data_IF_602503065737
#
_entry.id   IF_602503065737
#
_cell.length_a   1.000
_cell.length_b   1.000
_cell.length_c   1.000
_cell.angle_alpha   90.00
_cell.angle_beta   90.00
_cell.angle_gamma   90.00
#
_symmetry.space_group_name_H-M   'P 1'
#
loop_
_entity.id
_entity.type
_entity.pdbx_description
1 polymer ?
#
# COMPACT_ATOMS: atom_id res chain seq x y z
N UNK A 1 31.56 -4.49 -27.31
CA UNK A 1 31.01 -3.10 -28.05
C UNK A 1 29.30 -3.35 -27.33
N UNK A 2 28.59 -4.23 -26.98
CA UNK A 2 27.40 -3.91 -27.01
C UNK A 2 27.31 -3.70 -25.22
N UNK A 3 28.64 -4.17 -24.40
CA UNK A 3 28.80 -4.40 -23.25
C UNK A 3 29.20 -2.83 -22.78
N UNK A 4 29.56 -2.38 -24.03
CA UNK A 4 30.26 -1.00 -23.13
C UNK A 4 28.99 0.67 -23.43
N UNK A 5 28.23 0.10 -24.35
CA UNK A 5 27.39 0.77 -24.00
C UNK A 5 26.25 1.06 -22.85
N UNK A 6 25.78 -0.22 -22.41
CA UNK A 6 25.18 -0.46 -21.32
C UNK A 6 26.24 0.36 -20.29
N UNK A 7 26.98 0.39 -19.92
CA UNK A 7 28.41 1.43 -18.80
C UNK A 7 27.94 2.87 -18.98
N UNK A 8 27.12 3.21 -20.06
CA UNK A 8 27.01 4.66 -20.45
C UNK A 8 25.91 5.63 -20.33
N UNK A 9 24.67 5.24 -19.83
CA UNK A 9 23.77 5.21 -19.24
C UNK A 9 23.61 4.89 -17.82
N UNK A 10 23.66 5.73 -16.87
CA UNK A 10 23.05 5.64 -15.73
C UNK A 10 21.79 5.21 -15.56
N UNK A 11 22.18 3.77 -14.51
CA UNK A 11 21.29 2.78 -14.33
C UNK A 11 19.70 3.72 -14.02
N UNK A 12 19.86 4.79 -13.25
CA UNK A 12 19.05 5.84 -12.34
C UNK A 12 18.35 6.34 -13.44
N UNK A 13 19.25 6.22 -14.54
CA UNK A 13 18.01 7.56 -15.75
C UNK A 13 17.37 6.18 -16.35
N UNK A 14 17.84 5.24 -16.42
CA UNK A 14 17.01 4.27 -16.96
C UNK A 14 15.57 3.85 -16.51
N UNK A 15 16.06 3.24 -14.80
CA UNK A 15 14.77 3.49 -14.04
C UNK A 15 14.22 4.77 -13.53
N UNK A 16 14.39 5.58 -14.09
CA UNK A 16 13.60 6.96 -13.73
C UNK A 16 12.73 7.28 -14.72
N UNK A 17 12.92 6.57 -16.05
CA UNK A 17 12.31 6.44 -17.34
C UNK A 17 11.29 5.46 -17.52
N UNK A 18 11.51 4.24 -16.82
CA UNK A 18 10.67 2.60 -17.03
C UNK A 18 9.55 3.36 -15.49
N UNK A 19 10.13 4.30 -14.81
CA UNK A 19 9.05 4.37 -13.21
C UNK A 19 7.92 5.57 -13.72
N UNK A 20 8.11 6.49 -14.84
CA UNK A 20 8.04 7.28 -14.91
C UNK A 20 5.89 6.96 -15.41
N UNK A 21 5.76 5.99 -15.79
CA UNK A 21 4.15 5.89 -15.88
C UNK A 21 3.38 5.80 -15.10
N UNK A 22 3.93 5.32 -13.75
CA UNK A 22 3.56 4.94 -12.22
C UNK A 22 4.07 5.98 -11.05
N UNK A 23 2.87 5.96 -10.20
CA UNK A 23 2.46 6.78 -9.07
C UNK A 23 2.01 6.41 -7.78
N UNK A 24 2.85 6.68 -7.01
CA UNK A 24 2.26 5.95 -5.32
C UNK A 24 0.81 6.88 -4.92
N UNK A 25 -0.30 6.59 -4.85
CA UNK A 25 -1.34 7.07 -4.29
C UNK A 25 -1.93 5.99 -3.05
N UNK A 26 -2.17 7.21 -2.23
CA UNK A 26 -3.44 6.14 -1.40
C UNK A 26 -4.72 5.21 -1.78
N UNK A 27 -5.15 4.64 -1.33
CA UNK A 27 -6.27 3.77 -1.90
C UNK A 27 -7.06 4.48 -0.75
N UNK A 28 -8.54 4.87 -0.92
CA UNK A 28 -9.47 5.21 0.14
C UNK A 28 -10.14 3.98 0.15
N UNK A 29 -10.08 3.91 1.56
CA UNK A 29 -10.96 2.88 2.04
C UNK A 29 -12.11 3.13 2.68
N UNK A 30 -13.09 3.53 2.50
CA UNK A 30 -14.27 3.34 2.96
C UNK A 30 -15.05 1.94 3.82
N UNK A 31 -14.96 2.45 4.88
CA UNK A 31 -15.23 1.51 6.09
C UNK A 31 -16.20 1.94 6.99
N UNK A 32 -17.67 1.25 6.58
CA UNK A 32 -18.76 1.44 7.59
C UNK A 32 -18.40 0.90 8.99
N UNK A 33 -17.29 0.23 9.50
CA UNK A 33 -17.12 -0.51 10.99
C UNK A 33 -15.85 0.10 11.43
N UNK A 34 -15.29 1.22 10.76
CA UNK A 34 -13.99 1.92 11.13
C UNK A 34 -12.96 0.91 11.30
N UNK A 35 -13.09 -0.23 10.30
CA UNK A 35 -11.77 -0.71 10.34
C UNK A 35 -10.79 -0.86 9.41
N UNK A 36 -10.62 0.67 9.35
CA UNK A 36 -9.56 0.64 8.35
C UNK A 36 -8.39 -0.05 7.83
N UNK A 37 -7.35 -0.49 8.97
CA UNK A 37 -6.26 -1.28 9.36
C UNK A 37 -6.27 -2.27 8.48
N UNK A 38 -7.45 -3.23 9.11
CA UNK A 38 -7.77 -4.34 8.70
C UNK A 38 -8.56 -4.49 7.06
N UNK A 39 -8.95 -3.58 6.61
CA UNK A 39 -9.49 -3.53 5.27
C UNK A 39 -7.90 -2.82 4.31
N UNK A 40 -7.45 -2.25 4.88
CA UNK A 40 -6.18 -1.78 4.59
C UNK A 40 -5.23 -3.01 3.92
N UNK A 41 -5.25 -3.89 4.94
CA UNK A 41 -4.30 -5.42 5.21
C UNK A 41 -4.70 -6.41 4.29
N UNK A 42 -6.15 -6.05 4.18
CA UNK A 42 -6.97 -6.77 3.29
C UNK A 42 -6.34 -6.90 2.07
N UNK A 43 -6.71 -5.50 1.09
CA UNK A 43 -5.99 -5.31 -0.09
C UNK A 43 -5.04 -5.22 -0.06
N UNK A 44 -4.05 -5.18 0.38
CA UNK A 44 -2.61 -5.60 0.39
C UNK A 44 -2.34 -6.56 0.03
N UNK A 45 -2.92 -7.96 0.83
CA UNK A 45 -2.69 -9.35 1.17
C UNK A 45 -3.28 -9.99 -0.58
N UNK A 46 -4.35 -9.37 -1.02
CA UNK A 46 -5.23 -9.24 -1.80
C UNK A 46 -4.75 -8.57 -3.20
N UNK A 47 -3.52 -7.95 -3.45
CA UNK A 47 -2.89 -8.04 -4.69
C UNK A 47 -4.19 -6.19 -5.11
N UNK A 48 -4.72 -5.48 -4.29
CA UNK A 48 -5.30 -4.41 -4.58
C UNK A 48 -7.16 -4.95 -4.87
N UNK A 49 -7.13 -5.97 -4.89
CA UNK A 49 -8.30 -6.49 -4.63
C UNK A 49 -9.09 -6.51 -3.27
N UNK A 50 -9.97 -5.51 -3.05
CA UNK A 50 -10.68 -4.87 -2.07
C UNK A 50 -12.24 -5.26 -2.18
N UNK A 51 -12.55 -6.03 -0.88
CA UNK A 51 -13.92 -6.33 -0.85
C UNK A 51 -14.31 -6.57 0.31
N UNK A 52 -14.75 -5.74 1.21
CA UNK A 52 -15.14 -5.26 3.09
C UNK A 52 -16.04 -6.30 3.65
N UNK A 53 -16.29 -7.14 2.53
CA UNK A 53 -17.29 -8.41 3.17
C UNK A 53 -16.34 -9.78 3.65
N UNK A 54 -15.35 -9.32 3.34
CA UNK A 54 -14.12 -10.81 4.13
C UNK A 54 -13.00 -10.04 5.03
N UNK A 55 -13.45 -9.10 5.85
CA UNK A 55 -12.88 -8.40 6.79
C UNK A 55 -13.53 -8.81 8.13
N UNK A 56 -14.73 -9.34 8.59
CA UNK A 56 -15.26 -10.25 9.44
C UNK A 56 -13.81 -11.51 9.43
N UNK A 57 -14.40 -12.50 8.38
CA UNK A 57 -12.87 -13.55 8.25
C UNK A 57 -11.82 -13.55 8.76
N UNK A 58 -11.38 -12.57 7.68
CA UNK A 58 -10.16 -12.13 8.57
C UNK A 58 -9.75 -11.71 9.85
N UNK A 59 -10.65 -10.77 10.64
CA UNK A 59 -10.55 -10.81 11.73
C UNK A 59 -10.31 -12.53 12.93
N UNK A 60 -11.47 -12.72 12.17
CA UNK A 60 -11.44 -13.95 12.81
C UNK A 60 -10.51 -14.97 12.89
N UNK A 61 -9.78 -14.99 11.60
CA UNK A 61 -8.73 -16.05 11.45
C UNK A 61 -7.33 -15.24 12.21
N UNK A 62 -6.95 -13.72 12.33
CA UNK A 62 -6.07 -13.17 12.78
C UNK A 62 -6.26 -13.41 14.74
N UNK A 63 -7.82 -13.66 14.96
CA UNK A 63 -7.94 -13.49 16.27
C UNK A 63 -7.43 -14.89 16.64
N UNK A 64 -7.93 -16.29 16.10
CA UNK A 64 -7.23 -17.63 16.11
C UNK A 64 -6.22 -17.90 16.15
N UNK A 65 -5.45 -17.18 14.92
CA UNK A 65 -4.23 -17.27 15.39
C UNK A 65 -3.03 -16.52 16.23
N UNK A 66 -3.70 -16.03 16.46
CA UNK A 66 -3.15 -14.94 17.69
C UNK A 66 -3.36 -16.14 19.35
N UNK A 67 -4.52 -16.66 19.64
CA UNK A 67 -5.03 -17.73 20.39
C UNK A 67 -3.89 -18.68 20.07
N UNK A 68 -3.68 -19.13 19.10
CA UNK A 68 -2.89 -19.98 18.76
C UNK A 68 -1.76 -19.94 19.14
N UNK A 69 -0.81 -19.28 18.66
CA UNK A 69 0.52 -19.21 19.20
C UNK A 69 0.38 -18.61 20.71
N UNK A 70 -0.49 -18.38 21.12
CA UNK A 70 -0.73 -17.11 22.69
C UNK A 70 -1.38 -18.25 23.72
N UNK A 71 -1.27 -19.99 23.72
CA UNK A 71 -2.17 -20.27 24.41
C UNK A 71 -1.88 -20.17 25.96
N UNK A 72 -0.76 -19.47 26.37
CA UNK A 72 -0.35 -19.31 27.58
C UNK A 72 -1.42 -18.29 27.91
N UNK A 73 -2.32 -18.40 28.83
CA UNK A 73 -3.19 -17.36 29.52
C UNK A 73 -2.70 -16.20 29.67
N UNK A 74 -1.53 -15.81 30.03
CA UNK A 74 -1.34 -14.58 30.68
C UNK A 74 0.04 -13.76 29.86
N UNK A 75 0.20 -14.12 28.75
CA UNK A 75 0.59 -13.58 27.46
C UNK A 75 -0.38 -12.50 27.21
N UNK A 76 0.34 -11.44 27.21
CA UNK A 76 -0.32 -10.08 27.36
C UNK A 76 0.30 -9.51 25.46
N UNK A 77 -0.69 -8.48 24.73
CA UNK A 77 0.15 -8.09 23.45
C UNK A 77 -0.08 -6.89 23.82
N UNK A 78 0.90 -6.04 24.18
CA UNK A 78 1.05 -4.69 24.33
C UNK A 78 -0.13 -3.99 25.50
N UNK A 79 0.20 -5.18 26.60
CA UNK A 79 -0.87 -5.03 27.96
C UNK A 79 -1.87 -5.38 27.67
N UNK A 80 -2.61 -5.74 26.76
CA UNK A 80 -3.87 -6.23 26.52
C UNK A 80 -3.99 -7.99 26.43
N UNK A 81 -4.75 -8.77 26.96
CA UNK A 81 -5.12 -9.77 26.85
C UNK A 81 -5.94 -10.45 25.19
N UNK A 82 -5.22 -11.44 25.02
CA UNK A 82 -5.78 -11.94 23.52
C UNK A 82 -6.91 -11.55 23.34
N UNK A 83 -8.29 -11.62 23.79
CA UNK A 83 -9.35 -11.11 23.70
C UNK A 83 -9.55 -9.65 23.20
N UNK A 84 -8.98 -9.07 24.10
CA UNK A 84 -9.12 -7.48 24.22
C UNK A 84 -8.54 -6.86 22.99
N UNK A 85 -7.28 -7.37 22.80
CA UNK A 85 -6.44 -6.97 21.43
C UNK A 85 -7.24 -7.27 20.43
N UNK A 86 -7.65 -8.29 20.10
CA UNK A 86 -8.40 -8.60 18.98
C UNK A 86 -10.01 -7.71 18.74
N UNK A 87 -10.94 -7.72 20.25
CA UNK A 87 -11.87 -6.39 20.11
C UNK A 87 -11.18 -4.91 19.64
N UNK A 88 -10.10 -4.73 19.64
CA UNK A 88 -9.75 -3.34 19.45
C UNK A 88 -8.81 -3.11 18.30
N UNK A 89 -8.44 -4.65 17.42
CA UNK A 89 -7.66 -3.85 16.35
C UNK A 89 -8.33 -3.29 15.09
N UNK A 90 -9.57 -4.04 15.29
CA UNK A 90 -10.67 -3.33 14.47
C UNK A 90 -11.71 -2.26 14.61
N UNK A 91 -11.19 -1.41 15.58
CA UNK A 91 -11.39 -0.30 15.85
C UNK A 91 -10.47 1.13 14.99
N UNK A 92 -11.37 2.07 14.77
CA UNK A 92 -9.58 2.86 14.44
C UNK A 92 -8.80 3.60 15.45
N UNK A 93 -7.59 4.03 15.49
CA UNK A 93 -6.46 4.29 15.99
C UNK A 93 -5.23 3.70 15.49
N UNK A 94 -4.15 4.20 16.03
CA UNK A 94 -2.89 4.06 15.47
C UNK A 94 -2.49 2.38 16.18
N UNK A 95 -2.07 1.69 15.68
CA UNK A 95 -1.61 0.15 15.89
C UNK A 95 -0.53 -0.23 15.97
N UNK A 96 0.73 0.62 16.10
CA UNK A 96 2.04 -0.29 15.95
C UNK A 96 2.36 -1.67 16.12
N UNK A 97 1.83 -1.82 17.23
CA UNK A 97 2.69 -3.33 17.81
C UNK A 97 1.34 -4.68 17.40
N UNK A 98 0.11 -3.91 16.43
CA UNK A 98 -0.54 -4.63 15.81
C UNK A 98 0.42 -4.82 14.10
N UNK A 99 0.82 -3.84 13.70
CA UNK A 99 1.22 -3.81 12.49
C UNK A 99 2.72 -4.89 12.59
N UNK A 100 3.61 -4.49 13.89
CA UNK A 100 4.62 -5.69 13.88
C UNK A 100 4.08 -7.04 13.98
N UNK A 101 2.99 -7.38 15.02
CA UNK A 101 2.47 -8.67 14.81
C UNK A 101 2.12 -9.27 13.36
N UNK A 102 1.13 -8.38 12.72
CA UNK A 102 0.94 -8.70 11.40
C UNK A 102 1.90 -8.72 10.69
N UNK A 103 3.22 -7.96 10.46
CA UNK A 103 4.45 -8.50 9.96
C UNK A 103 4.99 -9.64 9.29
N UNK A 104 4.78 -10.51 10.95
CA UNK A 104 5.12 -11.52 10.93
C UNK A 104 3.82 -12.57 10.59
N UNK A 105 3.10 -12.24 10.69
CA UNK A 105 2.03 -13.61 10.42
C UNK A 105 1.93 -13.36 8.49
N UNK A 106 2.29 -11.99 8.15
CA UNK A 106 2.02 -12.14 6.80
C UNK A 106 3.29 -11.84 5.97
N UNK A 107 4.02 -12.07 6.79
CA UNK A 107 5.46 -12.14 6.01
C UNK A 107 6.01 -11.16 5.39
N UNK A 108 5.46 -9.62 5.53
CA UNK A 108 5.51 -8.73 4.86
C UNK A 108 5.96 -7.36 5.81
N UNK A 109 7.21 -6.91 5.97
CA UNK A 109 7.43 -5.30 6.57
C UNK A 109 6.15 -4.13 6.10
N UNK A 110 5.61 -3.45 7.49
CA UNK A 110 4.97 -2.39 7.05
C UNK A 110 5.72 -0.95 6.97
N UNK A 111 5.91 -0.05 6.20
CA UNK A 111 6.11 1.21 5.94
C UNK A 111 4.79 1.54 6.43
N UNK A 112 4.97 2.32 7.46
CA UNK A 112 3.88 3.56 7.30
C UNK A 112 4.25 5.27 7.48
N UNK A 113 3.68 5.60 6.78
CA UNK A 113 4.06 7.34 6.55
C UNK A 113 2.38 8.00 7.15
N UNK A 114 3.12 9.26 7.87
CA UNK A 114 2.17 9.17 9.32
C UNK A 114 2.05 11.00 8.56
N UNK A 115 0.35 11.47 8.35
CA UNK A 115 0.25 12.60 7.97
C UNK A 115 0.04 13.22 9.62
N UNK A 116 0.93 14.41 10.00
CA UNK A 116 0.96 15.64 10.81
C UNK A 116 0.54 16.42 10.29
N UNK A 117 -0.82 17.76 11.45
CA UNK A 117 -1.26 18.79 10.93
C UNK A 117 -1.06 18.71 9.22
N UNK A 118 -1.61 17.88 8.56
CA UNK A 118 -2.07 18.14 7.48
C UNK A 118 -0.73 17.91 6.35
N UNK A 119 0.80 17.59 6.92
CA UNK A 119 1.15 16.94 6.51
C UNK A 119 2.03 15.71 6.51
N UNK A 120 2.65 14.85 5.54
CA UNK A 120 2.85 13.83 5.04
C UNK A 120 4.57 13.97 5.81
N UNK A 121 4.87 12.75 7.05
CA UNK A 121 6.38 12.88 7.58
C UNK A 121 7.15 12.29 6.64
N UNK A 122 8.66 12.61 6.23
CA UNK A 122 8.87 12.49 5.26
C UNK A 122 9.62 10.54 5.46
N UNK A 123 10.30 10.46 6.92
CA UNK A 123 10.58 8.99 6.83
C UNK A 123 9.25 8.02 7.50
N UNK A 124 9.24 7.10 7.17
CA UNK A 124 7.91 6.37 7.49
C UNK A 124 8.37 5.30 8.87
N UNK A 125 7.27 4.89 9.23
CA UNK A 125 7.74 3.97 10.49
C UNK A 125 8.10 2.66 10.20
N UNK A 126 9.07 1.89 9.74
CA UNK A 126 9.26 0.41 9.96
C UNK A 126 8.75 -0.70 10.92
N UNK A 127 8.18 -1.77 10.22
CA UNK A 127 7.13 -2.76 11.21
C UNK A 127 7.62 -3.92 10.53
N UNK A 128 8.20 -4.72 11.63
CA UNK A 128 8.91 -5.91 11.31
C UNK A 128 10.63 -5.95 10.63
N UNK A 129 10.75 -4.97 11.09
CA UNK A 129 12.81 -4.63 10.84
C UNK A 129 13.56 -5.75 11.82
N UNK A 130 12.86 -6.11 12.65
CA UNK A 130 13.63 -7.18 13.91
C UNK A 130 13.45 -8.65 12.94
N UNK A 131 12.86 -8.69 11.73
CA UNK A 131 12.58 -10.18 10.68
C UNK A 131 13.49 -10.00 9.73
N UNK A 132 14.82 -10.48 9.97
CA UNK A 132 15.72 -10.74 8.60
C UNK A 132 15.31 -11.47 7.65
N UNK A 133 13.56 -12.68 7.47
CA UNK A 133 14.13 -13.39 6.55
C UNK A 133 12.94 -12.77 6.14
N UNK A 134 12.46 -11.09 6.23
CA UNK A 134 11.34 -10.37 5.47
C UNK A 134 12.19 -10.27 4.35
N UNK A 135 11.49 -10.51 2.73
CA UNK A 135 12.01 -10.11 1.45
C UNK A 135 10.65 -8.92 1.03
N UNK A 136 9.78 -9.02 1.52
CA UNK A 136 8.89 -8.03 0.81
C UNK A 136 8.00 -6.82 1.40
N UNK A 137 7.68 -6.09 1.67
CA UNK A 137 7.09 -4.73 1.77
C UNK A 137 5.94 -4.40 1.60
N UNK A 138 5.14 -3.72 2.44
CA UNK A 138 4.35 -2.72 1.57
C UNK A 138 4.19 -1.44 2.48
N UNK A 139 3.51 -0.47 1.97
CA UNK A 139 3.31 0.98 2.27
C UNK A 139 1.75 1.45 2.76
N UNK A 140 1.96 1.63 4.17
CA UNK A 140 0.65 2.65 4.52
C UNK A 140 0.96 4.36 4.64
N UNK A 141 -0.34 4.81 4.44
CA UNK A 141 -0.48 5.98 5.36
C UNK A 141 -1.54 6.18 6.48
N UNK A 142 -1.34 6.57 7.17
CA UNK A 142 -2.15 6.77 8.40
C UNK A 142 -1.96 8.78 8.95
N UNK A 143 -3.35 8.61 8.93
CA UNK A 143 -3.97 10.13 9.30
C UNK A 143 -3.99 9.93 10.52
N UNK A 144 -3.44 11.35 11.59
CA UNK A 144 -3.36 10.99 12.93
C UNK A 144 -4.40 12.08 13.22
N UNK A 145 -5.33 12.25 12.73
CA UNK A 145 -6.71 13.60 12.87
C UNK A 145 -8.07 12.58 12.55
N UNK A 146 -7.96 11.73 11.13
CA UNK A 146 -8.96 10.82 11.52
C UNK A 146 -8.79 9.51 12.16
N UNK A 147 -7.56 9.07 12.56
CA UNK A 147 -7.16 7.87 13.22
C UNK A 147 -7.47 6.93 12.03
N UNK A 148 -7.25 7.12 10.38
CA UNK A 148 -7.44 6.07 9.15
C UNK A 148 -6.14 5.74 8.93
N UNK A 149 -6.25 4.58 8.53
CA UNK A 149 -4.87 3.95 7.90
C UNK A 149 -5.64 3.42 6.27
N UNK A 150 -4.81 4.01 5.15
CA UNK A 150 -4.80 3.76 3.68
C UNK A 150 -3.73 3.02 3.12
N UNK A 151 -3.78 2.29 2.30
CA UNK A 151 -3.00 1.15 1.83
C UNK A 151 -1.94 2.14 0.53
N UNK A 152 -0.92 3.03 0.72
CA UNK A 152 -0.16 3.54 -0.64
C UNK A 152 0.34 2.06 -1.43
N UNK A 153 -0.54 2.43 -2.70
CA UNK A 153 -0.21 1.58 -3.87
C UNK A 153 -0.03 2.26 -5.34
N UNK A 154 0.65 1.36 -5.91
CA UNK A 154 0.76 2.02 -7.16
C UNK A 154 0.28 2.37 -8.34
N UNK A 155 -0.13 2.91 -9.06
CA UNK A 155 -1.16 3.06 -9.81
C UNK A 155 -0.72 3.85 -11.51
N UNK A 156 -1.37 3.27 -12.64
CA UNK A 156 -1.03 3.74 -13.70
C UNK A 156 -1.15 5.57 -13.58
N UNK A 157 -0.18 6.26 -13.69
CA UNK A 157 -0.43 7.34 -14.25
C UNK A 157 -1.32 8.19 -14.53
N UNK A 158 -1.90 7.20 -16.15
CA UNK A 158 -2.81 7.42 -17.22
C UNK A 158 -4.17 7.17 -16.76
N UNK A 159 -4.26 6.13 -15.53
CA UNK A 159 -5.77 5.85 -15.39
C UNK A 159 -5.73 5.53 -13.50
N UNK A 160 -6.23 6.54 -13.01
CA UNK A 160 -6.33 6.87 -11.43
C UNK A 160 -6.98 5.43 -10.97
N UNK A 161 -7.86 4.42 -11.73
CA UNK A 161 -8.10 3.18 -11.24
C UNK A 161 -7.43 2.13 -11.01
N UNK A 162 -6.40 1.81 -12.04
CA UNK A 162 -5.95 0.79 -12.42
C UNK A 162 -4.86 0.90 -11.02
N UNK A 163 -4.74 -0.36 -10.22
CA UNK A 163 -3.96 -0.60 -8.86
C UNK A 163 -3.14 -1.76 -9.93
N UNK A 164 -1.68 -1.29 -9.87
CA UNK A 164 -0.54 -2.00 -10.28
C UNK A 164 -0.01 -2.79 -9.17
N UNK A 165 0.24 -2.18 -8.04
CA UNK A 165 0.81 -3.34 -7.17
C UNK A 165 0.66 -2.53 -5.49
N UNK A 166 0.72 -3.71 -4.28
CA UNK A 166 0.34 -3.52 -3.37
C UNK A 166 1.83 -3.56 -2.53
N UNK A 167 2.52 -4.72 -2.99
CA UNK A 167 3.66 -4.93 -2.51
C UNK A 167 4.60 -5.16 -3.09
N UNK A 168 5.77 -4.89 -2.48
CA UNK A 168 7.28 -4.91 -3.08
C UNK A 168 8.28 -5.96 -2.83
N UNK A 169 9.45 -5.68 -3.23
CA UNK A 169 11.04 -5.85 -2.59
C UNK A 169 11.42 -5.06 -1.41
N UNK A 170 11.79 -5.17 -0.47
CA UNK A 170 12.32 -4.12 0.57
C UNK A 170 13.07 -3.28 -0.38
N UNK A 171 14.25 -3.60 -1.34
CA UNK A 171 14.68 -3.35 -1.99
C UNK A 171 14.67 -2.77 -3.29
N UNK A 172 13.45 -2.89 -3.83
CA UNK A 172 12.82 -2.44 -4.95
C UNK A 172 13.01 -0.68 -5.33
N UNK A 173 13.47 -0.60 -6.03
CA UNK A 173 14.01 0.69 -7.00
C UNK A 173 12.36 2.30 -7.34
N UNK A 174 11.63 1.63 -6.16
CA UNK A 174 10.72 2.60 -6.08
C UNK A 174 10.60 3.79 -5.58
N UNK A 175 11.64 3.84 -4.48
CA UNK A 175 12.15 5.13 -3.51
C UNK A 175 12.09 6.41 -4.26
N UNK A 176 12.49 6.54 -5.09
CA UNK A 176 12.20 7.84 -5.98
C UNK A 176 10.84 7.87 -6.38
N UNK A 177 9.76 7.28 -6.23
CA UNK A 177 8.13 7.28 -6.54
C UNK A 177 7.72 7.70 -5.20
N UNK A 178 8.12 6.86 -4.20
CA UNK A 178 7.93 7.51 -2.37
C UNK A 178 8.30 9.26 -2.48
N UNK A 179 9.39 8.71 -2.59
CA UNK A 179 10.19 10.43 -2.20
C UNK A 179 9.33 11.26 -3.00
N UNK A 180 8.85 11.34 -4.30
CA UNK A 180 8.43 12.27 -5.12
C UNK A 180 6.35 12.66 -4.62
N UNK A 181 5.97 11.04 -3.99
CA UNK A 181 5.01 11.02 -3.47
C UNK A 181 4.46 11.82 -2.19
N UNK A 182 5.65 11.75 -1.14
CA UNK A 182 6.11 12.64 -0.07
C UNK A 182 6.30 14.28 -0.49
N UNK A 183 6.55 14.37 -1.43
CA UNK A 183 6.96 16.21 -2.04
C UNK A 183 6.06 16.50 -2.57
N UNK A 184 5.19 15.70 -3.25
CA UNK A 184 3.90 16.00 -3.74
C UNK A 184 2.67 16.72 -2.71
N UNK A 185 2.22 15.84 -1.91
CA UNK A 185 1.86 15.80 -0.48
C UNK A 185 1.73 16.55 0.42
N UNK A 186 2.98 17.24 0.41
CA UNK A 186 3.46 18.29 1.49
C UNK A 186 3.89 19.64 0.26
N UNK A 187 3.26 19.33 -0.68
CA UNK A 187 3.14 21.09 -1.72
C UNK A 187 2.17 21.53 -1.46
N UNK A 188 2.04 22.86 -1.13
CA UNK A 188 1.42 24.14 -0.68
C UNK A 188 -0.22 23.69 -1.91
N UNK A 189 0.48 23.76 -3.04
CA UNK A 189 -0.82 23.09 -4.12
C UNK A 189 -1.63 21.64 -3.88
N UNK A 190 -0.79 20.70 -3.20
CA UNK A 190 -1.71 19.45 -3.01
C UNK A 190 -2.43 19.78 -1.74
N UNK A 191 -1.69 20.72 -0.72
CA UNK A 191 -2.61 21.10 0.58
C UNK A 191 -3.75 21.98 0.06
N UNK A 192 -3.90 22.67 -0.64
CA UNK A 192 -4.85 23.61 -0.78
C UNK A 192 -5.89 23.00 -1.60
N UNK A 193 -5.56 21.87 -2.40
CA UNK A 193 -6.42 20.95 -3.30
C UNK A 193 -7.15 20.44 -2.21
N UNK A 194 -6.69 19.75 -1.14
CA UNK A 194 -6.91 18.53 -0.31
C UNK A 194 -8.38 19.69 0.15
N UNK A 195 -8.14 20.33 0.68
CA UNK A 195 -8.95 21.18 1.53
C UNK A 195 -10.16 21.67 1.28
N UNK A 196 -10.23 22.20 -0.18
CA UNK A 196 -11.23 22.52 -1.60
C UNK A 196 -11.90 20.63 -1.68
N UNK A 197 -11.14 19.55 -1.54
CA UNK A 197 -12.35 18.62 -1.70
C UNK A 197 -13.04 18.38 -0.19
N UNK A 198 -12.02 18.27 0.66
CA UNK A 198 -12.89 17.92 1.87
C UNK A 198 -13.93 18.91 2.53
N UNK A 199 -13.87 20.23 2.33
CA UNK A 199 -14.93 21.30 1.98
C UNK A 199 -16.37 21.18 1.31
N UNK A 200 -15.73 20.28 0.62
CA UNK A 200 -17.15 20.44 -1.06
C UNK A 200 -17.99 19.01 -0.43
N UNK A 201 -17.51 18.35 0.65
CA UNK A 201 -18.85 16.58 0.87
C UNK A 201 -19.68 17.06 1.76
N UNK A 202 -19.96 18.30 1.67
CA UNK A 202 -21.43 18.66 2.71
C UNK A 202 -23.12 18.87 1.99
N UNK A 203 -22.60 18.78 0.67
CA UNK A 203 -23.70 19.53 -0.20
C UNK A 203 -23.96 19.00 -1.90
N UNK A 204 -23.41 17.18 -2.10
CA UNK A 204 -23.82 16.82 -2.72
C UNK A 204 -24.82 15.50 -2.55
N UNK A 205 -26.05 15.02 -2.86
CA UNK A 205 -26.47 13.60 -2.82
C UNK A 205 -26.57 13.44 -4.73
N UNK A 206 -25.84 12.43 -4.49
CA UNK A 206 -25.77 11.94 -6.53
C UNK A 206 -26.94 11.16 -6.99
N UNK A 207 -27.80 11.54 -7.96
CA UNK A 207 -29.06 10.64 -8.32
C UNK A 207 -28.00 10.14 -9.09
N UNK A 208 -28.64 8.92 -9.19
CA UNK A 208 -28.33 8.19 -10.08
C UNK A 208 -29.31 7.60 -11.96
N UNK A 209 -28.29 8.03 -12.83
CA UNK A 209 -28.68 7.31 -13.78
C UNK A 209 -27.82 6.23 -14.89
N UNK A 210 -27.84 5.39 -14.47
CA UNK A 210 -27.41 4.45 -15.69
C UNK A 210 -27.96 4.38 -16.80
N UNK A 211 -27.02 4.50 -18.01
CA UNK A 211 -27.25 3.86 -19.08
C UNK A 211 -26.12 3.35 -19.90
N UNK A 212 -26.44 1.58 -20.40
CA UNK A 212 -25.84 0.68 -20.83
C UNK A 212 -24.81 0.49 -22.10
N UNK A 213 -24.00 0.71 -22.34
CA UNK A 213 -23.03 0.24 -23.47
C UNK A 213 -23.29 -0.30 -25.17
N UNK A 214 -22.22 -0.30 -25.72
CA UNK A 214 -20.58 -0.50 -25.77
C UNK A 214 -20.22 0.04 -27.02
N UNK A 215 -18.48 -0.67 -27.41
CA UNK A 215 -18.35 -0.72 -27.93
C UNK A 215 -16.43 -1.22 -28.15
N UNK A 216 -16.55 -2.10 -28.38
CA UNK A 216 -15.02 -3.07 -28.79
C UNK A 216 -13.87 -2.01 -29.77
N UNK A 217 -12.60 -2.13 -28.57
CA UNK A 217 -11.71 -1.80 -29.58
C UNK A 217 -10.65 -2.18 -28.81
N UNK A 218 -10.47 -2.91 -27.82
CA UNK A 218 -9.74 -3.32 -26.37
C UNK A 218 -8.40 -4.51 -27.23
N UNK A 219 -8.60 -5.40 -28.23
CA UNK A 219 -7.52 -6.65 -27.80
C UNK A 219 -6.35 -6.78 -28.33
N UNK A 220 -5.39 -5.46 -28.97
CA UNK A 220 -4.29 -5.04 -28.92
C UNK A 220 -3.39 -4.03 -28.50
N UNK A 221 -4.22 -3.64 -27.21
CA UNK A 221 -3.60 -2.63 -25.97
C UNK A 221 -3.20 -3.78 -24.99
N UNK A 222 -4.24 -4.58 -24.53
CA UNK A 222 -3.81 -5.79 -23.39
C UNK A 222 -2.99 -6.99 -23.49
N UNK A 223 -2.28 -7.07 -25.29
CA UNK A 223 -1.12 -8.23 -25.47
C UNK A 223 0.07 -7.00 -24.65
N UNK A 224 0.01 -5.69 -25.47
CA UNK A 224 1.56 -4.82 -25.21
C UNK A 224 1.59 -4.41 -24.16
N UNK A 225 0.54 -4.63 -23.07
CA UNK A 225 0.40 -4.47 -21.40
C UNK A 225 0.82 -5.80 -20.43
N UNK A 226 0.54 -6.89 -21.33
CA UNK A 226 0.93 -8.25 -20.69
C UNK A 226 2.30 -8.76 -20.81
N UNK A 227 3.26 -8.09 -22.14
CA UNK A 227 4.51 -8.13 -22.37
C UNK A 227 5.33 -7.10 -21.23
N UNK A 228 4.87 -5.86 -21.18
CA UNK A 228 5.47 -4.95 -20.25
C UNK A 228 5.69 -5.33 -18.90
N UNK A 229 4.38 -6.10 -18.45
CA UNK A 229 4.37 -6.58 -16.95
C UNK A 229 5.10 -7.47 -16.69
N UNK A 230 5.38 -8.31 -17.65
CA UNK A 230 6.30 -9.35 -17.78
C UNK A 230 7.65 -9.40 -17.86
N UNK A 231 8.02 -8.06 -18.42
CA UNK A 231 9.80 -7.69 -18.64
C UNK A 231 9.69 -6.54 -17.76
N UNK A 232 8.78 -6.05 -16.74
CA UNK A 232 9.25 -5.43 -15.38
C UNK A 232 8.99 -6.56 -14.30
N UNK A 233 8.99 -7.01 -14.58
CA UNK A 233 8.85 -8.35 -13.73
C UNK A 233 10.15 -9.36 -13.42
N UNK A 234 10.59 -9.16 -14.50
CA UNK A 234 12.34 -9.84 -15.36
C UNK A 234 13.03 -9.06 -14.85
N UNK A 235 13.04 -7.56 -14.74
CA UNK A 235 13.79 -6.53 -15.20
C UNK A 235 13.96 -6.31 -13.46
N UNK A 236 13.01 -6.30 -12.97
CA UNK A 236 13.30 -6.25 -10.80
C UNK A 236 14.02 -7.73 -10.66
N UNK A 237 13.71 -9.13 -11.23
CA UNK A 237 14.41 -10.39 -10.98
C UNK A 237 15.55 -10.36 -11.15
N UNK A 238 16.08 -9.76 -12.49
CA UNK A 238 17.58 -9.63 -13.05
C UNK A 238 18.51 -8.85 -12.20
N UNK A 239 18.05 -7.48 -11.76
CA UNK A 239 18.79 -6.77 -10.69
C UNK A 239 18.81 -7.71 -9.32
N UNK A 240 18.29 -8.71 -9.10
CA UNK A 240 18.69 -9.36 -8.13
C UNK A 240 19.57 -10.21 -8.06
N UNK A 241 20.47 -10.98 -9.56
CA UNK A 241 21.28 -12.14 -9.91
C UNK A 241 22.54 -11.10 -9.87
N UNK A 242 22.95 -10.22 -10.17
CA UNK A 242 23.83 -9.38 -10.15
C UNK A 242 24.43 -8.66 -9.19
N UNK A 243 23.92 -8.54 -7.98
CA UNK A 243 24.14 -8.38 -6.57
C UNK A 243 24.26 -9.18 -5.44
N UNK A 244 24.36 -10.52 -6.22
CA UNK A 244 24.77 -11.56 -5.45
C UNK A 244 26.05 -12.69 -6.26
N UNK A 245 26.54 -11.32 -7.01
CA UNK A 245 27.93 -12.44 -7.39
C UNK A 245 29.18 -11.37 -6.81
#
# INVERSE_FOLDING_TARGET
MLSELASLVPLDIVMSSLLEPFVFRPFRISSEEGSYLLESIQMIMNNGNYDSNEIPALHDKLCSTIKEIHRENDYMIEGKYPKEYCAAIAKPGFWPDALQFLSKIFSVKFYVYKIVDGSVEPQPLGFGDDFPYLHSCAYLIFNNDSQHYEPLCLFNSKDVQTIIKTKFLIHSPVTKLLENFVSNANSAEYQIARQVSEGNEENSEPDMQLNNNPLDQNSSQEEVYAVLQNELVFLLSVTERGLSE
#
